data_IF_121705432523
#
_entry.id   IF_121705432523
#
_cell.length_a   1.000
_cell.length_b   1.000
_cell.length_c   1.000
_cell.angle_alpha   90.00
_cell.angle_beta   90.00
_cell.angle_gamma   90.00
#
_symmetry.space_group_name_H-M   'P 1'
#
loop_
_entity.id
_entity.type
_entity.pdbx_description
1 polymer ?
#
# COMPACT_ATOMS: atom_id res chain seq x y z
N UNK A 1 -21.52 -7.78 -33.28
CA UNK A 1 -20.29 -8.44 -33.02
C UNK A 1 -19.74 -7.43 -32.23
N UNK A 2 -19.26 -5.89 -32.16
CA UNK A 2 -18.56 -4.84 -31.99
C UNK A 2 -18.72 -5.23 -30.38
N UNK A 3 -19.43 -5.21 -29.84
CA UNK A 3 -20.08 -5.17 -28.61
C UNK A 3 -19.53 -6.07 -27.57
N UNK A 4 -19.14 -7.36 -28.21
CA UNK A 4 -18.49 -8.96 -27.47
C UNK A 4 -16.96 -8.26 -27.37
N UNK A 5 -16.30 -7.78 -28.36
CA UNK A 5 -14.64 -7.08 -28.37
C UNK A 5 -14.51 -6.77 -27.28
N UNK A 6 -15.29 -5.38 -27.35
CA UNK A 6 -14.79 -4.19 -26.25
C UNK A 6 -14.74 -4.95 -24.79
N UNK A 7 -15.96 -6.04 -24.63
CA UNK A 7 -15.94 -6.23 -22.89
C UNK A 7 -14.97 -7.37 -22.91
N UNK A 8 -14.80 -8.43 -23.89
CA UNK A 8 -13.45 -9.25 -23.37
C UNK A 8 -12.27 -8.64 -23.57
N UNK A 9 -11.69 -7.18 -24.12
CA UNK A 9 -10.45 -6.26 -24.16
C UNK A 9 -10.61 -5.83 -23.15
N UNK A 10 -11.71 -5.30 -22.47
CA UNK A 10 -11.90 -4.78 -20.94
C UNK A 10 -11.67 -6.20 -19.76
N UNK A 11 -12.03 -7.20 -19.97
CA UNK A 11 -11.75 -8.22 -19.05
C UNK A 11 -9.90 -8.89 -19.09
N UNK A 12 -9.44 -8.89 -20.26
CA UNK A 12 -8.22 -9.39 -20.64
C UNK A 12 -7.14 -8.02 -19.37
N UNK A 13 -7.74 -6.97 -19.96
CA UNK A 13 -6.84 -5.57 -19.19
C UNK A 13 -7.11 -5.59 -17.76
N UNK A 14 -8.39 -5.74 -16.84
CA UNK A 14 -8.42 -6.50 -15.11
C UNK A 14 -7.37 -7.20 -14.89
N UNK A 15 -7.68 -7.98 -15.52
CA UNK A 15 -7.62 -9.35 -14.83
C UNK A 15 -4.98 -8.99 -15.65
N UNK A 16 -4.72 -8.28 -16.03
CA UNK A 16 -3.12 -7.88 -16.07
C UNK A 16 -3.09 -7.21 -15.00
N UNK A 17 -4.15 -6.13 -14.55
CA UNK A 17 -4.01 -5.01 -13.67
C UNK A 17 -3.92 -5.52 -12.27
N UNK A 18 -4.75 -6.57 -12.30
CA UNK A 18 -5.03 -7.57 -10.92
C UNK A 18 -3.65 -8.60 -10.40
N UNK A 19 -2.90 -8.68 -11.43
CA UNK A 19 -1.75 -9.77 -11.83
C UNK A 19 -0.75 -8.83 -10.89
N UNK A 20 -0.29 -7.34 -11.69
CA UNK A 20 0.35 -6.96 -10.58
C UNK A 20 0.48 -6.34 -9.42
N UNK A 21 -1.11 -6.60 -9.24
CA UNK A 21 -1.45 -5.95 -7.38
C UNK A 21 -1.17 -7.02 -6.55
N UNK A 22 -0.44 -8.07 -7.13
CA UNK A 22 -0.52 -9.45 -5.61
C UNK A 22 0.55 -8.93 -4.59
N UNK A 23 0.14 -9.08 -3.60
CA UNK A 23 1.14 -8.87 -2.88
C UNK A 23 0.56 -7.67 -1.98
N UNK A 24 1.90 -7.40 -1.01
CA UNK A 24 2.24 -6.23 -0.18
C UNK A 24 3.04 -4.89 -1.06
N UNK A 25 2.12 -3.84 -1.54
CA UNK A 25 2.88 -2.77 -1.82
C UNK A 25 2.92 -1.51 -0.79
N UNK A 26 4.25 -1.08 -0.92
CA UNK A 26 4.57 -0.10 -0.08
C UNK A 26 4.91 0.98 -0.95
N UNK A 27 4.60 1.57 0.05
CA UNK A 27 4.49 3.73 -0.75
C UNK A 27 5.48 3.95 0.42
N UNK A 28 6.45 5.33 -0.29
CA UNK A 28 6.71 6.29 0.44
C UNK A 28 6.88 7.89 0.06
N UNK A 29 6.39 8.78 1.24
CA UNK A 29 6.11 9.48 0.77
C UNK A 29 6.01 10.82 2.28
N UNK A 30 5.61 12.20 2.01
CA UNK A 30 5.25 13.34 2.78
C UNK A 30 4.62 13.04 2.90
N UNK A 31 3.82 13.01 4.64
CA UNK A 31 2.44 13.08 5.13
C UNK A 31 2.81 14.39 6.26
N UNK A 32 1.18 14.51 6.65
CA UNK A 32 1.00 15.56 7.58
C UNK A 32 -0.08 14.50 8.50
N UNK A 33 0.13 14.95 10.03
CA UNK A 33 -0.77 14.21 10.62
C UNK A 33 -1.72 15.74 11.60
N UNK A 34 -2.52 15.55 12.38
CA UNK A 34 -3.13 16.89 12.97
C UNK A 34 -3.80 15.67 14.17
N UNK A 35 -2.67 16.27 15.03
CA UNK A 35 -3.01 15.43 16.56
C UNK A 35 -3.11 16.24 17.95
N UNK A 36 -4.01 16.11 18.34
CA UNK A 36 -4.23 17.22 19.59
C UNK A 36 -4.71 18.75 19.10
N UNK A 37 -4.74 18.96 17.94
CA UNK A 37 -4.76 20.04 17.15
C UNK A 37 -3.57 20.74 17.18
N UNK A 38 -2.32 19.67 16.66
CA UNK A 38 -1.44 20.03 16.49
C UNK A 38 -0.51 19.27 15.23
N UNK A 39 -0.12 20.69 13.88
CA UNK A 39 0.20 19.60 12.61
C UNK A 39 1.49 19.01 13.23
N UNK A 40 1.98 17.43 12.64
CA UNK A 40 2.97 16.83 12.78
C UNK A 40 3.34 16.80 11.09
N UNK A 41 4.30 16.99 10.49
CA UNK A 41 4.96 17.04 9.46
C UNK A 41 6.19 15.86 9.69
N UNK A 42 5.75 15.03 8.45
CA UNK A 42 7.13 13.48 8.43
C UNK A 42 6.99 13.74 6.66
N UNK A 43 8.75 13.95 6.46
CA UNK A 43 9.22 13.74 5.17
C UNK A 43 9.08 12.75 4.42
N UNK A 44 8.99 11.46 5.24
CA UNK A 44 9.01 10.19 5.00
C UNK A 44 8.51 9.00 5.66
N UNK A 45 7.06 8.93 5.75
CA UNK A 45 6.19 8.07 6.10
C UNK A 45 6.09 6.73 4.92
N UNK A 46 6.21 5.79 5.22
CA UNK A 46 5.34 4.67 4.42
C UNK A 46 4.33 3.45 4.97
N UNK A 47 3.23 3.73 4.18
CA UNK A 47 2.23 3.44 4.01
C UNK A 47 2.04 2.02 3.35
N UNK A 48 1.45 0.85 3.81
CA UNK A 48 1.62 -0.80 3.02
C UNK A 48 -0.05 -0.63 2.54
N UNK A 49 -0.22 -1.01 1.18
CA UNK A 49 -1.75 -1.82 0.78
C UNK A 49 -1.24 -2.73 0.29
N UNK A 50 -2.11 -3.62 0.92
CA UNK A 50 -2.21 -5.59 0.72
C UNK A 50 -3.85 -5.44 0.09
N UNK A 51 -3.88 -6.06 -1.22
CA UNK A 51 -5.09 -6.46 -1.53
C UNK A 51 -5.95 -7.77 -1.40
N UNK A 52 -6.58 -7.81 -0.72
CA UNK A 52 -7.76 -8.96 0.21
C UNK A 52 -8.05 -9.99 -1.14
N UNK A 53 -8.84 -8.97 -2.13
CA UNK A 53 -9.70 -9.59 -3.14
C UNK A 53 -9.80 -8.32 -4.34
N UNK A 54 -10.75 -8.58 -5.02
CA UNK A 54 -10.65 -7.89 -6.73
C UNK A 54 -11.31 -6.23 -6.36
N UNK A 55 -12.01 -5.91 -5.06
CA UNK A 55 -12.28 -4.86 -4.30
C UNK A 55 -12.44 -4.64 -3.56
N UNK A 56 -11.38 -5.29 -2.49
CA UNK A 56 -11.14 -4.20 -0.96
C UNK A 56 -9.32 -5.25 -0.93
N UNK A 57 -8.85 -4.42 0.08
CA UNK A 57 -7.92 -4.51 0.74
C UNK A 57 -7.32 -3.82 1.91
N UNK A 58 -5.99 -4.20 2.42
CA UNK A 58 -6.02 -3.66 4.17
C UNK A 58 -4.48 -2.57 3.49
N UNK A 59 -5.18 -1.34 4.48
CA UNK A 59 -4.05 -0.33 4.68
C UNK A 59 -3.29 -0.70 5.57
N UNK A 60 -2.05 -0.24 5.89
CA UNK A 60 -1.26 -0.42 7.52
C UNK A 60 -0.52 1.09 7.10
N UNK A 61 -0.50 1.92 8.38
CA UNK A 61 -0.53 3.25 8.40
C UNK A 61 0.90 3.17 9.27
N UNK A 62 1.73 4.02 9.34
CA UNK A 62 3.03 3.88 9.90
C UNK A 62 2.48 4.41 11.28
N UNK A 63 3.71 4.46 12.29
CA UNK A 63 3.35 5.37 13.76
C UNK A 63 3.08 6.63 13.39
N UNK A 64 2.36 7.36 14.17
CA UNK A 64 1.77 8.78 14.17
C UNK A 64 2.25 9.32 15.36
N UNK A 65 3.67 10.19 15.44
CA UNK A 65 3.93 10.35 17.08
C UNK A 65 3.78 11.79 16.58
N UNK A 66 3.37 12.87 18.24
CA UNK A 66 4.15 14.15 18.43
C UNK A 66 4.70 13.95 19.48
N UNK A 67 4.22 15.09 20.14
CA UNK A 67 5.31 15.36 21.32
C UNK A 67 4.61 14.71 22.84
N UNK A 68 3.14 14.86 22.50
CA UNK A 68 1.99 14.14 23.50
C UNK A 68 1.59 12.92 23.78
N UNK A 69 1.63 12.17 22.17
CA UNK A 69 0.83 11.01 21.89
C UNK A 69 1.60 10.27 21.01
N UNK A 70 1.65 8.65 20.88
CA UNK A 70 1.94 7.92 20.04
C UNK A 70 0.83 7.13 20.17
N UNK A 71 0.58 6.95 18.18
CA UNK A 71 -0.50 5.80 17.81
C UNK A 71 0.73 5.41 17.39
N UNK A 72 0.74 3.68 17.42
CA UNK A 72 1.22 2.86 17.09
C UNK A 72 0.42 2.34 15.37
N UNK A 73 1.45 1.72 14.75
CA UNK A 73 1.26 1.55 13.65
C UNK A 73 0.05 0.33 13.83
N UNK A 74 -0.69 0.91 12.64
CA UNK A 74 -2.11 -0.10 12.50
C UNK A 74 -2.94 -0.42 11.31
N UNK A 75 -3.37 -1.45 11.16
CA UNK A 75 -4.26 -1.69 9.79
C UNK A 75 -5.31 -1.64 9.81
N UNK A 76 -5.82 -0.83 8.70
CA UNK A 76 -7.31 -0.84 8.22
C UNK A 76 -7.62 -1.99 7.36
N UNK A 77 -8.61 -2.99 7.53
CA UNK A 77 -8.68 -3.83 7.29
C UNK A 77 -10.52 -3.78 5.77
N UNK A 78 -10.19 -4.54 5.01
CA UNK A 78 -11.60 -4.65 3.98
C UNK A 78 -11.63 -3.12 3.76
N UNK A 79 -10.38 -2.46 3.37
CA UNK A 79 -10.86 -0.87 2.37
C UNK A 79 -11.44 -1.12 1.46
N UNK A 80 -12.41 -0.70 1.23
CA UNK A 80 -13.18 -1.04 -0.17
C UNK A 80 -12.68 -0.23 -1.36
N UNK A 81 -12.27 -0.55 -2.80
CA UNK A 81 -12.38 0.02 -4.09
C UNK A 81 -12.51 -0.21 -4.83
N UNK A 82 -12.42 0.75 -5.61
CA UNK A 82 -12.94 0.15 -7.45
C UNK A 82 -11.86 0.30 -8.39
N UNK A 83 -11.37 -0.02 -9.85
CA UNK A 83 -10.78 -0.11 -10.40
C UNK A 83 -11.11 0.71 -11.51
N UNK A 84 -10.68 1.52 -12.17
CA UNK A 84 -10.65 2.12 -12.87
C UNK A 84 -9.97 2.09 -14.49
N UNK A 85 -10.67 2.35 -15.43
CA UNK A 85 -10.06 2.00 -17.18
C UNK A 85 -9.52 2.54 -17.08
N UNK A 86 -8.49 3.52 -16.47
CA UNK A 86 -7.41 4.36 -16.59
C UNK A 86 -6.46 4.09 -15.63
N UNK A 87 -6.03 2.70 -15.21
CA UNK A 87 -5.25 2.58 -14.32
C UNK A 87 -5.47 3.25 -12.55
N UNK A 88 -6.00 3.61 -12.59
CA UNK A 88 -6.63 4.40 -11.41
C UNK A 88 -7.14 3.57 -10.24
N UNK A 89 -6.68 2.68 -8.83
CA UNK A 89 -7.39 2.97 -7.80
C UNK A 89 -8.19 3.74 -6.86
N UNK A 90 -9.48 3.71 -7.31
CA UNK A 90 -10.32 4.67 -5.81
C UNK A 90 -10.84 3.89 -4.96
N UNK A 91 -9.75 4.30 -3.23
CA UNK A 91 -10.89 3.92 -2.41
C UNK A 91 -11.94 5.20 -1.93
N UNK A 92 -13.22 4.68 -2.19
CA UNK A 92 -14.49 5.75 -2.21
C UNK A 92 -14.50 6.34 -0.66
N UNK A 93 -14.76 7.39 -0.25
CA UNK A 93 -14.87 7.85 1.46
C UNK A 93 -16.00 6.74 2.04
N UNK A 94 -15.43 6.50 3.12
CA UNK A 94 -15.82 5.12 3.66
C UNK A 94 -15.41 5.48 5.43
N UNK A 95 -16.08 4.99 6.15
CA UNK A 95 -16.21 4.68 7.66
C UNK A 95 -15.14 3.84 7.69
N UNK A 96 -14.20 3.38 8.81
CA UNK A 96 -13.52 2.34 9.56
C UNK A 96 -13.35 1.90 10.71
N UNK A 97 -13.46 0.79 11.57
CA UNK A 97 -12.99 0.22 12.43
C UNK A 97 -11.71 -0.40 13.18
N UNK A 98 -10.82 -0.09 13.89
CA UNK A 98 -9.63 -1.05 13.87
C UNK A 98 -9.37 -1.09 15.60
N UNK A 99 -8.15 -1.79 16.05
CA UNK A 99 -7.39 -1.74 17.19
C UNK A 99 -6.19 -1.45 17.21
N UNK A 100 -5.83 -0.87 17.81
CA UNK A 100 -4.02 -0.59 18.10
C UNK A 100 -3.51 -1.17 19.53
N UNK A 101 -2.69 -1.72 19.72
CA UNK A 101 -2.06 -2.13 20.88
C UNK A 101 -1.03 -0.77 21.39
N UNK A 102 -1.04 -0.80 22.36
CA UNK A 102 -0.55 0.64 23.23
C UNK A 102 0.29 -0.03 24.73
N UNK A 103 1.34 -0.34 25.11
CA UNK A 103 1.29 -0.03 26.40
C UNK A 103 1.39 -1.48 26.82
N UNK A 104 0.70 -2.57 26.13
CA UNK A 104 0.15 -3.84 26.22
C UNK A 104 -1.90 -3.59 26.58
N UNK A 105 -2.23 -2.57 25.86
CA UNK A 105 -3.44 -2.02 26.56
C UNK A 105 -4.31 -2.01 25.10
N UNK A 106 -5.36 -2.66 24.42
CA UNK A 106 -5.95 -1.96 23.26
C UNK A 106 -6.85 -0.96 23.34
N UNK A 107 -6.56 -0.25 22.43
CA UNK A 107 -7.30 1.00 22.17
C UNK A 107 -7.86 0.89 20.47
N UNK A 108 -9.33 1.48 20.94
CA UNK A 108 -9.89 1.34 19.83
C UNK A 108 -9.71 2.91 18.72
N UNK A 109 -9.83 2.68 17.88
CA UNK A 109 -9.59 3.74 16.09
C UNK A 109 -10.76 3.31 15.46
N UNK A 110 -11.29 4.62 15.77
CA UNK A 110 -12.74 4.86 14.84
C UNK A 110 -12.89 5.82 13.91
N UNK A 111 -12.72 5.40 12.81
CA UNK A 111 -12.51 6.04 11.16
C UNK A 111 -14.20 6.88 11.06
N UNK A 112 -13.71 8.49 10.91
CA UNK A 112 -15.28 8.95 9.95
C UNK A 112 -15.28 9.27 8.79
N UNK A 113 -14.04 9.02 8.12
CA UNK A 113 -13.52 9.22 6.93
C UNK A 113 -12.26 8.25 6.43
N UNK A 114 -12.44 7.58 5.51
CA UNK A 114 -10.72 6.83 4.93
C UNK A 114 -11.45 7.36 2.93
N UNK A 115 -10.46 8.05 2.68
CA UNK A 115 -10.36 8.15 0.77
C UNK A 115 -9.28 8.38 0.28
N UNK A 116 -9.10 7.60 -1.08
CA UNK A 116 -7.61 7.63 -1.49
C UNK A 116 -7.56 7.75 -3.20
N UNK A 117 -6.61 7.84 -3.49
CA UNK A 117 -6.25 7.07 -4.97
C UNK A 117 -5.21 6.38 -5.25
N UNK A 118 -4.86 5.24 -5.80
CA UNK A 118 -3.59 5.14 -6.24
C UNK A 118 -3.62 4.94 -7.79
N UNK A 119 -2.42 6.11 -8.39
CA UNK A 119 -2.29 6.08 -10.07
C UNK A 119 -1.54 5.22 -10.28
N UNK A 120 -1.40 3.74 -11.28
CA UNK A 120 -0.40 3.06 -11.61
C UNK A 120 0.46 3.83 -12.99
N UNK A 121 0.11 4.61 -13.14
CA UNK A 121 0.67 5.29 -14.40
C UNK A 121 1.95 6.04 -13.52
N UNK A 122 1.86 6.87 -12.88
CA UNK A 122 2.84 7.59 -12.15
C UNK A 122 3.43 6.61 -11.32
N UNK A 123 2.46 5.91 -10.58
CA UNK A 123 2.79 5.04 -9.07
C UNK A 123 2.78 6.08 -8.04
N UNK A 124 1.75 7.16 -7.78
CA UNK A 124 1.35 7.90 -6.86
C UNK A 124 0.38 7.27 -5.81
N UNK A 125 0.74 7.13 -4.53
CA UNK A 125 -0.91 7.15 -3.81
C UNK A 125 -1.11 8.30 -3.32
N UNK A 126 -2.26 8.83 -2.87
CA UNK A 126 -2.89 10.33 -1.77
C UNK A 126 -3.78 9.36 -1.03
N UNK A 127 -3.93 9.25 0.32
CA UNK A 127 -4.85 8.72 0.96
C UNK A 127 -4.90 10.04 2.32
N UNK A 128 -6.34 9.89 2.42
CA UNK A 128 -6.81 10.87 3.57
C UNK A 128 -7.55 9.92 4.50
N UNK A 129 -7.48 10.13 5.99
CA UNK A 129 -7.86 9.63 7.00
C UNK A 129 -8.69 10.96 8.17
N UNK A 130 -9.94 10.69 8.48
CA UNK A 130 -10.26 11.43 9.93
C UNK A 130 -10.78 9.84 10.61
N UNK A 131 -10.22 10.53 12.13
CA UNK A 131 -10.72 9.17 12.95
C UNK A 131 -10.39 9.50 14.35
N UNK A 132 -11.30 8.93 15.16
CA UNK A 132 -10.81 9.14 16.67
C UNK A 132 -10.30 7.81 17.20
N UNK A 133 -8.91 8.45 18.43
CA UNK A 133 -8.26 7.80 19.37
C UNK A 133 -8.98 7.48 20.47
N UNK A 134 -9.02 6.14 20.80
CA UNK A 134 -9.52 5.51 22.25
C UNK A 134 -10.85 5.78 22.95
N UNK A 135 -10.99 6.81 23.75
CA UNK A 135 -12.10 7.74 23.83
C UNK A 135 -11.75 9.20 24.08
N UNK A 136 -11.06 9.63 23.13
CA UNK A 136 -10.75 10.84 22.57
C UNK A 136 -11.76 11.39 21.83
N UNK A 137 -12.52 12.56 22.70
CA UNK A 137 -13.30 13.26 22.08
C UNK A 137 -13.33 14.01 20.70
N UNK A 138 -11.95 14.56 20.20
CA UNK A 138 -11.18 15.07 19.24
C UNK A 138 -11.15 14.18 18.03
N UNK A 139 -11.45 14.55 16.94
CA UNK A 139 -10.71 13.81 15.68
C UNK A 139 -9.35 14.28 15.61
N UNK A 140 -9.22 13.42 14.43
CA UNK A 140 -7.14 13.39 14.01
C UNK A 140 -7.47 13.31 12.46
N UNK A 141 -6.21 14.05 11.85
CA UNK A 141 -6.52 13.86 10.61
C UNK A 141 -4.79 13.27 9.85
N UNK A 142 -5.24 12.43 9.27
CA UNK A 142 -3.98 11.59 8.50
C UNK A 142 -3.89 12.00 6.73
N UNK A 143 -2.70 12.82 6.23
CA UNK A 143 -3.20 12.56 4.90
C UNK A 143 -1.39 12.21 4.12
N UNK A 144 -1.15 11.51 3.55
CA UNK A 144 -0.15 11.14 2.70
C UNK A 144 -0.16 11.61 1.39
N UNK A 145 0.88 11.86 0.70
CA UNK A 145 1.43 11.82 -1.12
C UNK A 145 2.38 11.05 -1.02
N UNK A 146 2.51 9.71 -1.88
CA UNK A 146 3.37 8.88 -1.22
C UNK A 146 3.64 8.03 -2.87
N UNK A 147 4.81 7.27 -3.06
CA UNK A 147 5.04 6.85 -4.39
C UNK A 147 5.49 5.14 -3.84
N UNK A 148 4.85 4.57 -4.96
CA UNK A 148 5.18 3.15 -4.70
C UNK A 148 6.99 2.54 -5.14
N UNK A 149 7.52 1.97 -3.87
CA UNK A 149 8.68 1.47 -3.30
C UNK A 149 9.10 0.07 -4.13
N UNK A 150 9.47 0.25 -5.70
CA UNK A 150 9.65 -0.46 -6.24
C UNK A 150 10.62 -1.62 -5.42
N UNK A 151 10.27 -3.02 -4.86
CA UNK A 151 11.08 -3.88 -4.49
C UNK A 151 12.32 -4.38 -4.97
N UNK A 152 13.57 -3.60 -4.60
CA UNK A 152 14.76 -4.07 -5.44
C UNK A 152 15.07 -5.69 -5.48
N UNK A 153 14.86 -6.03 -6.60
CA UNK A 153 15.09 -7.18 -6.86
C UNK A 153 16.77 -7.90 -6.33
N UNK A 154 16.25 -8.67 -5.19
CA UNK A 154 17.37 -9.07 -4.65
C UNK A 154 18.14 -9.84 -5.66
N UNK A 155 19.38 -9.58 -5.88
CA UNK A 155 20.52 -10.35 -6.55
C UNK A 155 20.20 -12.43 -6.16
N UNK A 156 19.52 -12.80 -7.35
CA UNK A 156 19.37 -13.99 -7.23
C UNK A 156 20.83 -14.62 -7.66
N UNK A 157 21.99 -14.61 -6.25
CA UNK A 157 23.17 -15.13 -6.17
C UNK A 157 22.75 -16.88 -6.52
N UNK A 158 22.58 -17.06 -8.32
CA UNK A 158 22.68 -18.54 -8.56
C UNK A 158 23.97 -18.94 -8.01
N UNK A 159 24.95 -20.09 -7.06
CA UNK A 159 25.72 -20.52 -6.75
C UNK A 159 25.56 -21.88 -7.98
N UNK A 160 25.89 -21.36 -9.29
CA UNK A 160 26.36 -22.96 -10.25
C UNK A 160 27.26 -23.70 -9.23
N UNK A 161 27.32 -24.34 -8.12
CA UNK A 161 28.41 -25.01 -7.93
C UNK A 161 28.29 -26.22 -8.81
N UNK A 162 29.21 -26.13 -9.63
CA UNK A 162 29.47 -27.24 -10.47
C UNK A 162 30.16 -26.57 -11.57
N UNK A 163 31.26 -27.34 -12.06
CA UNK A 163 31.78 -27.31 -13.67
C UNK A 163 31.29 -28.17 -14.55
N UNK A 164 29.93 -28.02 -15.47
CA UNK A 164 29.94 -28.97 -16.25
C UNK A 164 30.55 -28.81 -17.40
N UNK A 165 30.70 -29.93 -17.79
CA UNK A 165 31.61 -30.05 -19.52
C UNK A 165 30.64 -30.55 -20.42
N UNK A 166 30.53 -29.42 -21.30
CA UNK A 166 30.09 -29.85 -22.53
C UNK A 166 30.88 -30.05 -23.58
N UNK A 167 30.59 -31.17 -23.88
CA UNK A 167 32.00 -31.40 -25.07
C UNK A 167 33.32 -31.67 -24.95
N UNK A 168 33.65 -31.77 -23.79
CA UNK A 168 35.05 -31.80 -22.69
C UNK A 168 35.53 -30.16 -22.79
N UNK A 169 34.83 -29.07 -22.77
CA UNK A 169 35.37 -27.85 -22.68
C UNK A 169 34.87 -27.26 -21.22
N UNK A 170 35.53 -26.59 -20.26
CA UNK A 170 34.89 -25.72 -19.63
C UNK A 170 33.96 -24.76 -20.47
N UNK A 171 32.85 -24.51 -19.56
CA UNK A 171 32.18 -23.67 -20.03
C UNK A 171 31.93 -22.60 -18.56
N UNK A 172 32.77 -21.40 -19.09
CA UNK A 172 32.12 -20.36 -18.18
C UNK A 172 31.45 -19.50 -18.26
N UNK A 173 30.55 -19.28 -16.87
CA UNK A 173 29.46 -18.32 -17.07
C UNK A 173 29.73 -16.89 -16.73
N UNK A 174 29.49 -16.06 -17.19
CA UNK A 174 29.43 -14.43 -16.28
C UNK A 174 28.06 -14.18 -16.06
N UNK A 175 27.69 -13.84 -15.37
CA UNK A 175 26.45 -12.98 -14.93
C UNK A 175 26.97 -11.75 -15.17
N UNK A 176 26.37 -10.82 -16.04
CA UNK A 176 26.67 -9.40 -16.20
C UNK A 176 25.26 -8.76 -15.35
N UNK A 177 25.93 -7.82 -14.50
CA UNK A 177 24.53 -6.98 -13.83
C UNK A 177 23.99 -6.07 -15.09
#
# INVERSE_FOLDING_TARGET
MKKIFTFALATLMAGNMMAQMHGVLNFAGASTANVLNQNVENPSDTVKFEMVNAASGNITLPNITNDNLVISSFTIANVAFTMGANHVVTMPDQTFATKVTVGGEEKNITGSSLKGTYNMADNSLTLNLTFKYGAMPFDMTYSIKAYYIKPVASAITVNVGGAFNYNNENVTYSVRK
#
